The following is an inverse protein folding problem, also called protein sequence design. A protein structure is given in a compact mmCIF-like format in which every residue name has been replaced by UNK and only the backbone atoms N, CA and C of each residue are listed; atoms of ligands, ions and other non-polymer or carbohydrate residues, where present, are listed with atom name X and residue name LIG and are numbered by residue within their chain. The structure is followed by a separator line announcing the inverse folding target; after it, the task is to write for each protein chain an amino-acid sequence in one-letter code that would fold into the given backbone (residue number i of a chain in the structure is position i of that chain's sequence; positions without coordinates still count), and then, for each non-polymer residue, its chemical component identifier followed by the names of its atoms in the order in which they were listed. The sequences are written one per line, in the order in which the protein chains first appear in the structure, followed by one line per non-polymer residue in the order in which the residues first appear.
data_IF_698941489908
#
_entry.id   IF_698941489908
#
_cell.length_a   1.000
_cell.length_b   1.000
_cell.length_c   1.000
_cell.angle_alpha   90.00
_cell.angle_beta   90.00
_cell.angle_gamma   90.00
#
_symmetry.space_group_name_H-M   'P 1'
#
loop_
_entity.id
_entity.type
_entity.pdbx_description
1 polymer ?
#
# COMPACT_ATOMS: atom_id res chain seq x y z
N UNK A 1 13.28 15.81 16.70
CA UNK A 1 13.22 15.17 15.38
C UNK A 1 12.08 15.20 14.35
N UNK A 2 12.27 15.83 13.73
CA UNK A 2 11.78 15.86 12.59
C UNK A 2 10.99 14.76 11.71
N UNK A 3 9.20 14.80 12.30
CA UNK A 3 8.81 14.03 11.60
C UNK A 3 8.64 14.16 9.80
N UNK A 4 9.04 13.28 9.16
CA UNK A 4 9.58 12.74 7.73
C UNK A 4 8.05 12.66 7.43
N UNK A 5 7.35 13.10 7.24
CA UNK A 5 5.48 13.16 6.93
C UNK A 5 6.12 11.98 5.79
N UNK A 6 5.75 11.34 5.31
CA UNK A 6 5.94 10.53 4.01
C UNK A 6 5.57 11.15 2.70
N UNK A 7 6.08 12.23 2.59
CA UNK A 7 5.71 12.92 1.44
C UNK A 7 5.30 12.61 -0.26
N UNK A 8 5.82 10.89 0.13
CA UNK A 8 5.90 10.25 -1.27
C UNK A 8 4.37 9.27 -1.49
N UNK A 9 4.13 8.76 0.09
CA UNK A 9 2.47 8.02 0.28
C UNK A 9 1.43 8.97 0.26
N UNK A 10 1.61 10.42 0.92
CA UNK A 10 0.45 11.39 1.46
C UNK A 10 -0.03 11.85 0.11
N UNK A 11 0.71 11.71 -1.05
CA UNK A 11 0.36 12.29 -2.09
C UNK A 11 0.17 10.86 -3.03
N UNK A 12 0.30 9.56 -2.80
CA UNK A 12 -0.47 8.12 -3.07
C UNK A 12 -1.99 8.33 -3.24
N UNK A 13 -2.28 9.28 -4.23
CA UNK A 13 -3.80 9.34 -4.39
C UNK A 13 -4.06 8.86 -5.17
N UNK A 14 -3.99 7.49 -4.26
CA UNK A 14 -5.05 6.21 -4.85
C UNK A 14 -6.23 6.64 -5.14
N UNK A 15 -6.66 7.36 -6.25
CA UNK A 15 -7.72 7.52 -7.30
C UNK A 15 -9.13 7.37 -6.04
N UNK A 16 -9.95 8.27 -5.69
CA UNK A 16 -11.16 7.93 -5.02
C UNK A 16 -11.07 8.34 -3.25
N UNK A 17 -12.48 8.67 -2.75
CA UNK A 17 -12.69 9.51 -1.54
C UNK A 17 -12.60 7.31 -1.23
N UNK A 18 -13.14 6.67 -1.87
CA UNK A 18 -13.91 5.36 -1.45
C UNK A 18 -12.54 3.69 -0.96
N UNK A 19 -11.42 4.60 -1.19
CA UNK A 19 -10.18 3.82 -1.22
C UNK A 19 -9.88 3.12 0.08
N UNK A 20 -10.01 2.46 0.66
CA UNK A 20 -9.74 2.35 2.34
C UNK A 20 -8.85 1.72 2.24
N UNK A 21 -7.43 1.71 3.41
CA UNK A 21 -6.34 1.07 3.42
C UNK A 21 -6.56 -0.14 4.71
N UNK A 22 -6.68 -1.31 4.00
CA UNK A 22 -6.61 -2.72 4.94
C UNK A 22 -5.71 -3.27 5.81
N UNK A 23 -4.52 -3.01 4.78
CA UNK A 23 -3.57 -3.98 5.52
C UNK A 23 -2.08 -2.88 5.38
N UNK A 24 -1.14 -2.79 6.29
CA UNK A 24 0.35 -2.44 6.21
C UNK A 24 1.08 -2.90 7.16
N UNK A 25 2.33 -3.34 6.29
CA UNK A 25 3.54 -4.13 6.83
C UNK A 25 4.80 -3.45 6.42
N UNK A 26 5.59 -2.83 7.61
CA UNK A 26 6.57 -2.67 7.23
C UNK A 26 8.14 -3.60 6.75
N UNK A 27 8.69 -4.33 6.41
CA UNK A 27 9.84 -4.69 6.54
C UNK A 27 11.03 -3.86 5.71
N UNK A 28 12.21 -3.98 7.03
CA UNK A 28 13.54 -2.95 6.55
C UNK A 28 12.92 -1.23 6.36
N UNK A 29 13.63 -1.53 4.79
CA UNK A 29 13.67 -0.53 3.72
C UNK A 29 12.61 -0.38 2.95
N UNK A 30 11.41 -2.20 3.41
CA UNK A 30 10.00 -2.14 2.39
C UNK A 30 8.74 -1.88 3.36
N UNK A 31 8.31 -0.68 2.44
CA UNK A 31 6.40 -0.90 3.32
C UNK A 31 5.74 -1.56 2.41
N UNK A 32 5.03 -2.30 2.71
CA UNK A 32 3.84 -2.99 1.57
C UNK A 32 2.48 -2.60 2.30
N UNK A 33 1.53 -1.78 1.56
CA UNK A 33 0.10 -1.54 1.93
C UNK A 33 -0.92 -2.53 0.67
N UNK A 34 -1.86 -2.70 1.58
CA UNK A 34 -3.48 -3.10 0.51
C UNK A 34 -4.46 -2.19 0.53
N UNK A 35 -4.67 -1.29 -0.03
CA UNK A 35 -5.65 -0.85 -0.43
C UNK A 35 -7.16 -1.42 -1.22
N UNK A 36 -8.48 -0.93 -0.75
CA UNK A 36 -9.75 -1.43 -0.71
C UNK A 36 -10.84 -0.90 -1.50
N UNK A 37 -10.82 -0.87 -2.53
CA UNK A 37 -12.09 0.52 -3.20
C UNK A 37 -13.48 -0.15 -2.95
N UNK A 38 -14.20 0.03 -2.25
CA UNK A 38 -15.41 -0.68 -2.27
C UNK A 38 -16.57 -0.55 -3.31
N UNK A 39 -16.67 0.51 -4.24
CA UNK A 39 -17.46 0.73 -5.31
C UNK A 39 -17.14 -0.27 -7.13
N UNK A 40 -16.04 -0.37 -6.92
CA UNK A 40 -15.45 -2.08 -7.33
C UNK A 40 -14.79 -3.06 -6.79
N UNK A 41 -14.72 -3.19 -5.71
CA UNK A 41 -14.47 -4.44 -5.21
C UNK A 41 -12.79 -4.61 -5.50
N UNK A 42 -12.49 -3.84 -5.88
CA UNK A 42 -11.15 -3.87 -6.37
C UNK A 42 -10.10 -3.65 -4.68
N UNK A 43 -8.83 -4.44 -5.48
CA UNK A 43 -7.78 -4.51 -4.50
C UNK A 43 -6.08 -4.24 -4.98
N UNK A 44 -5.35 -3.26 -4.33
CA UNK A 44 -4.82 -2.80 -4.93
C UNK A 44 -3.19 -3.20 -3.46
N UNK A 45 -2.67 -4.01 -4.04
CA UNK A 45 -1.03 -4.01 -3.26
C UNK A 45 -0.22 -2.69 -3.77
N UNK A 46 0.30 -1.73 -2.84
CA UNK A 46 1.21 -1.00 -2.93
C UNK A 46 2.68 -1.57 -2.38
N UNK A 47 3.33 -1.57 -2.86
CA UNK A 47 5.14 -1.37 -2.43
C UNK A 47 6.24 -0.02 -2.62
N UNK A 48 6.28 0.44 -1.53
CA UNK A 48 6.89 1.41 -1.42
C UNK A 48 8.45 0.76 -1.04
N UNK A 49 9.64 1.58 -1.63
CA UNK A 49 10.70 1.63 -1.08
C UNK A 49 11.07 2.91 -0.24
N UNK A 50 12.27 3.07 0.25
CA UNK A 50 12.50 4.65 0.94
C UNK A 50 13.83 4.90 0.05
N UNK A 51 13.74 4.87 -1.42
CA UNK A 51 14.61 5.18 -1.70
C UNK A 51 14.65 6.97 -2.32
N UNK A 52 15.60 7.13 -2.63
CA UNK A 52 15.75 8.79 -3.70
C UNK A 52 15.88 8.63 -5.15
N UNK A 53 14.86 8.74 -5.87
CA UNK A 53 13.29 8.79 -5.66
C UNK A 53 12.83 7.68 -5.00
N UNK A 54 11.22 7.34 -4.56
CA UNK A 54 11.06 6.40 -3.66
C UNK A 54 10.49 5.27 -4.35
N UNK A 55 10.39 4.12 -4.77
CA UNK A 55 10.35 3.40 -5.76
C UNK A 55 9.05 2.84 -5.63
N UNK A 56 7.94 3.16 -5.94
CA UNK A 56 6.48 2.29 -5.58
C UNK A 56 5.59 1.93 -6.92
N UNK A 57 5.14 0.67 -6.23
CA UNK A 57 4.84 -0.22 -7.29
C UNK A 57 3.44 -0.27 -7.09
N UNK A 58 2.81 -0.40 -7.60
CA UNK A 58 1.39 -0.94 -7.68
C UNK A 58 1.19 -1.76 -8.68
N UNK A 59 0.43 -3.06 -7.68
CA UNK A 59 -0.31 -3.85 -8.48
C UNK A 59 -1.84 -4.32 -8.23
N UNK A 60 -2.82 -4.65 -9.17
CA UNK A 60 -3.72 -5.29 -9.48
C UNK A 60 -3.52 -6.50 -8.53
N UNK A 61 -4.42 -6.06 -7.05
CA UNK A 61 -4.57 -8.13 -6.64
C UNK A 61 -5.58 -8.43 -6.72
N UNK A 62 -6.13 -9.67 -6.54
CA UNK A 62 -7.36 -10.71 -6.63
C UNK A 62 -7.67 -10.52 -4.61
N UNK A 63 -8.58 -10.34 -4.47
CA UNK A 63 -9.41 -11.31 -3.24
C UNK A 63 -8.33 -11.86 -2.45
N UNK A 64 -8.31 -12.88 -3.41
CA UNK A 64 -7.54 -14.36 -2.70
C UNK A 64 -5.88 -13.52 -2.24
N UNK A 65 -5.41 -13.36 -3.15
CA UNK A 65 -3.96 -12.80 -3.06
C UNK A 65 -3.88 -11.87 -2.06
N UNK A 66 -4.72 -11.42 -2.07
CA UNK A 66 -4.88 -10.05 -0.58
C UNK A 66 -4.88 -10.68 0.74
N UNK A 67 -5.51 -11.52 0.75
CA UNK A 67 -5.83 -12.51 1.97
C UNK A 67 -4.64 -13.45 2.13
N UNK A 68 -4.01 -14.06 1.30
CA UNK A 68 -2.41 -14.52 1.76
C UNK A 68 -1.86 -13.28 1.69
N UNK A 69 -1.47 -12.57 1.32
CA UNK A 69 -0.57 -12.02 1.64
C UNK A 69 -0.21 -11.03 3.40
N UNK A 70 -2.01 -10.89 3.75
CA UNK A 70 -2.20 -10.34 4.90
C UNK A 70 -2.36 -11.66 5.77
N UNK A 71 -2.20 -12.79 5.51
CA UNK A 71 -1.75 -13.67 6.61
C UNK A 71 -0.80 -14.36 6.48
N UNK A 72 0.37 -13.66 5.48
CA UNK A 72 1.69 -14.29 5.43
C UNK A 72 2.75 -13.68 6.76
N UNK A 73 2.90 -14.28 7.76
CA UNK A 73 3.84 -14.23 8.91
C UNK A 73 4.77 -13.96 8.41
N UNK A 74 5.56 -12.76 8.58
CA UNK A 74 7.13 -12.67 8.68
C UNK A 74 8.06 -13.92 9.73
#
# INVERSE_FOLDING_TARGET
MRLLRNIGLDNYNIFNRETRKIFSIGYEDLTTLIYYQDANNKYILVVAKEDDPPLILEKKISRAEAFRIMNTRP
#
